data_IF_874670325978
#
_entry.id   IF_874670325978
#
_cell.length_a   1.000
_cell.length_b   1.000
_cell.length_c   1.000
_cell.angle_alpha   90.00
_cell.angle_beta   90.00
_cell.angle_gamma   90.00
#
_symmetry.space_group_name_H-M   'P 1'
#
loop_
_entity.id
_entity.type
_entity.pdbx_description
1 polymer ?
#
# COMPACT_ATOMS: atom_id res chain seq x y z
N UNK A 1 -5.48 -14.78 15.50
CA UNK A 1 -4.15 -15.33 15.04
C UNK A 1 -3.37 -14.30 15.21
N UNK A 2 -2.44 -14.15 16.17
CA UNK A 2 -1.63 -12.82 16.65
C UNK A 2 -0.70 -12.54 15.40
N UNK A 3 -1.31 -11.09 15.13
CA UNK A 3 -0.47 -10.35 14.09
C UNK A 3 1.23 -10.21 14.63
N UNK A 4 2.06 -10.48 13.06
CA UNK A 4 3.71 -10.58 13.30
C UNK A 4 4.19 -9.15 13.30
N UNK A 5 5.07 -8.61 14.05
CA UNK A 5 5.58 -6.92 13.89
C UNK A 5 6.72 -7.30 13.06
N UNK A 6 6.82 -6.97 11.50
CA UNK A 6 8.02 -6.20 10.79
C UNK A 6 8.44 -5.39 11.11
N UNK A 7 9.76 -5.35 11.18
CA UNK A 7 10.81 -4.72 12.00
C UNK A 7 10.67 -3.64 10.60
N UNK A 8 11.18 -2.43 10.74
CA UNK A 8 11.30 -1.09 9.92
C UNK A 8 10.03 -0.85 9.35
N UNK A 9 8.79 -1.11 9.21
CA UNK A 9 7.55 -0.63 8.86
C UNK A 9 6.78 0.07 9.75
N UNK A 10 6.63 1.54 9.41
CA UNK A 10 5.73 2.22 10.60
C UNK A 10 4.60 1.80 10.28
N UNK A 11 4.25 2.14 11.78
CA UNK A 11 2.65 1.79 12.15
C UNK A 11 2.08 2.81 11.45
N UNK A 12 2.01 3.92 11.11
CA UNK A 12 0.61 4.70 10.71
C UNK A 12 0.68 4.21 8.88
N UNK A 13 1.75 3.36 8.35
CA UNK A 13 1.75 3.20 7.08
C UNK A 13 0.13 2.29 6.69
N UNK A 14 -0.58 2.74 6.29
CA UNK A 14 -1.60 1.99 5.46
C UNK A 14 -0.99 0.81 4.41
N UNK A 15 -1.26 -0.55 5.35
CA UNK A 15 -1.57 -1.98 4.48
C UNK A 15 -2.59 -2.68 4.22
N UNK A 16 -3.43 -1.93 4.03
CA UNK A 16 -5.02 -2.40 4.13
C UNK A 16 -6.15 -1.79 3.44
N UNK A 17 -7.05 -2.21 2.93
CA UNK A 17 -8.00 -1.30 2.86
C UNK A 17 -9.18 -1.97 2.51
N UNK A 18 -10.55 -1.62 3.40
CA UNK A 18 -11.69 -2.07 3.67
C UNK A 18 -12.34 -1.03 2.63
N UNK A 19 -13.36 -2.18 1.60
CA UNK A 19 -13.89 -1.26 0.51
C UNK A 19 -15.57 -0.89 1.26
N UNK A 20 -15.69 -1.86 1.69
CA UNK A 20 -17.15 -1.75 2.39
C UNK A 20 -16.94 -0.60 3.26
N UNK A 21 -16.22 -0.25 4.21
CA UNK A 21 -15.83 0.96 5.28
C UNK A 21 -15.22 1.98 4.70
N UNK A 22 -14.69 1.86 3.45
CA UNK A 22 -14.13 2.81 2.47
C UNK A 22 -12.52 3.39 3.39
N UNK A 23 -12.22 2.57 4.10
CA UNK A 23 -11.10 2.45 5.32
C UNK A 23 -9.65 2.20 4.65
N UNK A 24 -8.86 3.24 4.56
CA UNK A 24 -7.41 2.40 5.24
C UNK A 24 -7.15 1.88 6.30
N UNK A 25 -7.02 1.00 6.24
CA UNK A 25 -6.30 -0.35 7.57
C UNK A 25 -4.86 0.47 7.52
N UNK A 26 -4.96 0.84 8.98
CA UNK A 26 -2.99 0.95 9.16
C UNK A 26 -2.25 -0.50 9.82
N UNK A 27 -1.07 -0.85 9.95
CA UNK A 27 -0.67 -1.80 10.24
C UNK A 27 -0.48 -1.90 12.01
N UNK A 28 -0.56 -0.73 12.34
CA UNK A 28 -1.08 -0.63 14.04
C UNK A 28 -2.58 -1.16 14.23
N UNK A 29 -3.47 -0.51 13.13
CA UNK A 29 -4.52 -1.47 13.34
C UNK A 29 -4.57 -2.71 13.51
N UNK A 30 -4.38 -3.52 12.63
CA UNK A 30 -3.66 -4.70 11.94
C UNK A 30 -3.08 -5.48 13.33
N UNK A 31 -2.11 -4.82 13.51
CA UNK A 31 -1.46 -5.48 15.06
C UNK A 31 -2.07 -5.42 16.30
N UNK A 32 -3.20 -4.45 16.61
CA UNK A 32 -3.67 -4.59 17.44
C UNK A 32 -4.84 -5.39 17.76
N UNK A 33 -5.25 -6.16 16.14
CA UNK A 33 -6.18 -6.91 16.23
C UNK A 33 -7.65 -6.04 16.29
N UNK A 34 -7.76 -4.83 16.22
CA UNK A 34 -8.88 -3.84 15.68
C UNK A 34 -9.39 -3.63 14.50
N UNK A 35 -8.79 -4.46 13.26
CA UNK A 35 -9.21 -4.37 11.79
C UNK A 35 -8.47 -5.78 11.57
N UNK A 36 -9.39 -6.57 10.71
CA UNK A 36 -8.96 -7.81 9.94
C UNK A 36 -8.28 -7.58 8.82
N UNK A 37 -7.73 -8.33 8.57
CA UNK A 37 -6.74 -8.61 7.08
C UNK A 37 -7.48 -8.68 6.02
N UNK A 38 -8.13 -7.43 4.71
CA UNK A 38 -8.65 -7.94 3.74
C UNK A 38 -7.91 -7.97 2.56
N UNK A 39 -7.95 -9.22 1.87
CA UNK A 39 -6.63 -9.61 0.42
C UNK A 39 -6.80 -8.40 -0.38
N UNK A 40 -6.04 -8.11 -0.39
CA UNK A 40 -5.36 -6.90 -1.78
C UNK A 40 -6.11 -7.41 -2.75
N UNK A 41 -6.53 -8.94 -3.53
CA UNK A 41 -6.86 -9.40 -4.24
C UNK A 41 -8.26 -9.51 -4.94
N UNK A 42 -8.97 -9.12 -3.29
CA UNK A 42 -10.30 -8.95 -3.53
C UNK A 42 -10.79 -6.90 -3.89
N UNK A 43 -9.38 -6.58 -3.68
CA UNK A 43 -9.94 -4.87 -3.69
C UNK A 43 -9.97 -5.16 -5.24
N UNK A 44 -10.77 -3.97 -6.02
CA UNK A 44 -10.89 -3.37 -7.24
C UNK A 44 -10.02 -2.65 -7.68
N UNK A 45 -9.37 -2.39 -8.60
CA UNK A 45 -8.17 -1.11 -9.11
C UNK A 45 -8.88 0.20 -8.18
N UNK A 46 -9.74 0.36 -8.20
CA UNK A 46 -10.00 1.82 -7.71
C UNK A 46 -9.51 2.21 -6.04
N UNK A 47 -9.73 0.53 -5.58
CA UNK A 47 -9.62 0.69 -4.34
C UNK A 47 -8.58 0.58 -3.31
N UNK A 48 -7.33 -0.28 -4.82
CA UNK A 48 -6.44 -0.64 -4.66
C UNK A 48 -5.56 1.17 -5.06
N UNK A 49 -5.71 1.71 -6.11
CA UNK A 49 -5.31 2.79 -5.94
C UNK A 49 -5.09 3.85 -5.03
N UNK A 50 -6.69 4.10 -4.12
CA UNK A 50 -6.67 5.11 -2.95
C UNK A 50 -5.88 4.22 -1.94
N UNK A 51 -6.07 3.14 -1.83
CA UNK A 51 -4.92 2.63 -0.98
C UNK A 51 -3.31 2.94 -0.82
N UNK A 52 -2.87 2.60 -2.25
CA UNK A 52 -1.40 3.15 -2.45
C UNK A 52 -1.26 4.52 -2.59
N UNK A 53 -2.67 5.33 -3.29
CA UNK A 53 -2.72 7.06 -2.95
C UNK A 53 -2.44 7.34 -1.25
N UNK A 54 -2.97 6.72 -0.33
CA UNK A 54 -2.87 7.00 1.13
C UNK A 54 -1.90 6.52 1.34
N UNK A 55 -1.10 5.36 0.67
CA UNK A 55 0.27 4.68 1.22
C UNK A 55 1.47 5.62 0.96
N UNK A 56 1.10 6.35 -0.30
CA UNK A 56 2.39 7.62 -0.71
C UNK A 56 2.22 8.71 0.06
N UNK A 57 0.89 9.05 0.34
CA UNK A 57 1.03 10.66 1.06
C UNK A 57 1.21 10.24 2.80
N UNK A 58 1.29 8.78 3.55
CA UNK A 58 1.36 8.90 4.82
C UNK A 58 2.91 8.35 5.01
N UNK A 59 3.61 7.53 3.54
CA UNK A 59 4.73 7.58 3.72
C UNK A 59 6.16 8.75 3.71
N UNK A 60 7.33 8.58 3.69
CA UNK A 60 8.25 9.82 3.71
C UNK A 60 8.43 10.11 2.17
N UNK A 61 9.02 11.59 2.16
CA UNK A 61 8.78 12.13 0.84
C UNK A 61 9.89 11.54 -0.16
N UNK A 62 9.49 11.01 -1.10
CA UNK A 62 9.90 9.80 -2.19
C UNK A 62 10.50 10.84 -4.10
N UNK A 63 11.45 10.97 -4.32
CA UNK A 63 12.11 10.88 -5.24
C UNK A 63 12.48 9.86 -5.82
N UNK A 64 12.09 9.46 -7.10
CA UNK A 64 11.47 8.17 -7.75
C UNK A 64 12.03 8.86 -9.12
N UNK A 65 13.56 7.87 -9.15
CA UNK A 65 13.86 8.34 -10.67
C UNK A 65 13.83 7.12 -11.91
N UNK A 66 13.02 7.04 -12.86
CA UNK A 66 12.88 6.26 -14.12
C UNK A 66 14.73 6.08 -14.57
N UNK A 67 15.38 5.02 -14.84
CA UNK A 67 16.32 5.30 -16.00
C UNK A 67 16.61 6.04 -16.79
N UNK A 68 15.67 6.24 -17.38
CA UNK A 68 15.97 7.47 -18.15
C UNK A 68 14.73 8.46 -17.79
N UNK A 69 15.06 9.51 -17.49
CA UNK A 69 13.57 11.00 -17.09
C UNK A 69 14.00 11.64 -16.30
N UNK A 70 12.97 12.40 -15.64
CA UNK A 70 12.75 13.74 -15.02
C UNK A 70 12.87 12.55 -13.76
N UNK A 71 12.95 12.87 -12.45
CA UNK A 71 12.55 12.04 -11.30
C UNK A 71 11.19 12.84 -11.09
N UNK A 72 10.66 11.77 -10.49
CA UNK A 72 9.03 12.04 -10.27
C UNK A 72 8.80 12.12 -8.64
N UNK A 73 8.11 13.22 -8.34
CA UNK A 73 8.02 13.83 -6.79
C UNK A 73 6.77 12.59 -6.41
N UNK A 74 6.69 12.31 -5.55
CA UNK A 74 5.26 11.59 -4.46
C UNK A 74 3.79 11.81 -5.26
N UNK A 75 3.85 14.00 -5.48
CA UNK A 75 3.06 13.99 -6.40
C UNK A 75 2.57 13.56 -7.75
N UNK A 76 3.72 13.74 -8.61
CA UNK A 76 4.01 13.24 -9.83
C UNK A 76 3.49 11.61 -9.85
N UNK A 77 3.40 10.91 -8.82
CA UNK A 77 3.25 9.72 -8.71
C UNK A 77 2.19 9.33 -8.30
N UNK A 78 1.43 9.91 -7.30
CA UNK A 78 0.01 10.05 -7.27
C UNK A 78 -0.69 10.61 -8.48
N UNK A 79 -0.49 12.07 -9.09
CA UNK A 79 -1.19 11.88 -10.39
C UNK A 79 -0.69 11.00 -11.67
N UNK A 80 0.09 10.58 -11.48
CA UNK A 80 0.03 9.66 -12.61
C UNK A 80 -1.14 8.42 -11.93
N UNK A 81 -1.09 7.66 -10.92
CA UNK A 81 -1.89 6.92 -10.60
C UNK A 81 -3.25 6.95 -10.42
N UNK A 82 -3.50 8.35 -10.45
CA UNK A 82 -5.14 8.90 -10.32
C UNK A 82 -5.80 9.25 -11.87
N UNK A 83 -4.33 9.68 -13.04
CA UNK A 83 -5.00 9.59 -14.17
C UNK A 83 -4.71 8.43 -15.14
N UNK A 84 -4.66 7.15 -14.63
CA UNK A 84 -4.17 5.97 -15.63
C UNK A 84 -2.76 5.85 -16.12
N UNK A 85 -1.55 6.58 -16.00
CA UNK A 85 -0.79 6.87 -16.50
C UNK A 85 0.00 5.07 -16.80
N UNK A 86 0.37 5.47 -18.19
CA UNK A 86 1.38 3.89 -18.08
C UNK A 86 2.41 3.72 -16.98
N UNK A 87 2.68 4.71 -16.67
CA UNK A 87 3.68 4.65 -15.12
C UNK A 87 2.81 4.46 -14.20
N UNK A 88 2.21 5.04 -13.71
CA UNK A 88 1.21 4.96 -12.19
C UNK A 88 0.71 3.61 -12.49
N UNK A 89 0.00 3.03 -13.91
CA UNK A 89 -0.47 1.41 -13.80
C UNK A 89 0.81 0.52 -13.32
N UNK A 90 1.85 0.60 -13.79
CA UNK A 90 2.86 -0.32 -13.43
C UNK A 90 3.51 -0.02 -12.06
N UNK A 91 3.43 1.30 -11.43
CA UNK A 91 3.57 1.46 -10.03
C UNK A 91 2.29 0.80 -9.44
N UNK A 92 1.18 1.03 -9.47
CA UNK A 92 0.22 0.24 -9.03
C UNK A 92 0.10 -1.20 -8.97
N UNK A 93 0.87 -1.93 -10.05
CA UNK A 93 0.97 -3.15 -10.15
C UNK A 93 2.65 -3.73 -8.85
N UNK A 94 3.40 -2.73 -9.57
CA UNK A 94 4.38 -3.17 -8.48
C UNK A 94 3.88 -3.02 -6.56
N UNK A 95 3.20 -2.10 -6.32
CA UNK A 95 2.75 -2.00 -4.92
C UNK A 95 1.53 -2.85 -4.60
N UNK A 96 0.57 -3.54 -5.55
CA UNK A 96 -0.07 -4.83 -5.29
C UNK A 96 0.52 -5.90 -4.87
N UNK A 97 1.85 -6.20 -5.56
CA UNK A 97 2.77 -7.31 -5.56
C UNK A 97 3.64 -7.10 -4.52
N UNK A 98 4.20 -6.08 -3.59
CA UNK A 98 4.64 -5.92 -2.67
C UNK A 98 3.45 -6.15 -1.20
N UNK A 99 2.59 -5.27 -1.41
CA UNK A 99 1.60 -5.27 -0.38
C UNK A 99 1.10 -6.98 -0.17
N UNK A 100 1.10 -7.59 -0.94
CA UNK A 100 0.11 -8.77 -1.06
C UNK A 100 1.57 -9.44 -0.63
N UNK A 101 2.90 -9.49 -0.75
CA UNK A 101 4.23 -10.42 -0.06
C UNK A 101 3.84 -9.57 1.50
N UNK A 102 3.99 -8.45 1.44
CA UNK A 102 3.31 -7.74 3.10
C UNK A 102 3.11 -8.46 3.96
N UNK A 103 1.32 -8.65 3.34
CA UNK A 103 0.00 -8.94 4.65
C UNK A 103 0.52 -10.68 4.88
N UNK A 104 1.06 -11.20 3.51
CA UNK A 104 1.34 -12.56 3.70
C UNK A 104 2.71 -12.98 5.11
N UNK A 105 3.68 -12.02 5.37
CA UNK A 105 4.36 -11.92 5.79
C UNK A 105 3.69 -11.69 7.42
N UNK A 106 2.73 -10.01 7.29
CA UNK A 106 2.18 -10.07 8.33
C UNK A 106 1.40 -11.50 8.99
N UNK A 107 0.73 -12.18 8.43
CA UNK A 107 -0.10 -13.48 8.61
C UNK A 107 1.09 -14.70 8.76
N UNK A 108 2.09 -14.97 8.36
CA UNK A 108 2.76 -15.51 8.42
C UNK A 108 3.98 -15.69 9.52
N UNK A 109 3.89 -14.42 10.11
CA UNK A 109 4.86 -14.56 10.83
C UNK A 109 4.94 -15.87 12.13
N UNK A 110 3.19 -16.79 12.46
CA UNK A 110 2.97 -17.87 12.43
C UNK A 110 3.87 -19.38 12.49
N UNK A 111 5.22 -19.32 11.82
CA UNK A 111 6.12 -20.53 11.98
C UNK A 111 7.14 -20.37 12.82
#
# INVERSE_FOLDING_TARGET
>A
MPMHRIEGLDPKTPVCYDPVRKKAITYAELLSGKEQVVPIDSLSDDDLKRLVVERLRAGPDIKVQAISGRPYTREDLIKAIEEDQPFGRLTLEAERAALRDLLARIQAGSQ
#
